data_IF_853351096439
#
_entry.id   IF_853351096439
#
_cell.length_a   1.000
_cell.length_b   1.000
_cell.length_c   1.000
_cell.angle_alpha   90.00
_cell.angle_beta   90.00
_cell.angle_gamma   90.00
#
_symmetry.space_group_name_H-M   'P 1'
#
loop_
_entity.id
_entity.type
_entity.pdbx_description
1 polymer ?
#
# COMPACT_ATOMS: atom_id res chain seq x y z
N UNK A 1 3.98 10.19 -17.47
CA UNK A 1 3.21 9.64 -18.78
C UNK A 1 3.17 8.21 -17.31
N UNK A 2 4.09 7.95 -16.79
CA UNK A 2 3.79 6.27 -15.54
C UNK A 2 2.42 6.89 -14.79
N UNK A 3 2.87 8.25 -14.08
CA UNK A 3 1.96 8.85 -13.15
C UNK A 3 0.47 8.70 -13.63
N UNK A 4 0.10 8.97 -14.90
CA UNK A 4 -1.74 9.40 -15.85
C UNK A 4 -1.71 7.39 -15.81
N UNK A 5 -0.83 6.49 -16.37
CA UNK A 5 -1.18 5.23 -16.51
C UNK A 5 -1.89 4.81 -14.92
N UNK A 6 -0.82 4.85 -13.59
CA UNK A 6 -1.50 5.02 -12.47
C UNK A 6 -2.76 5.48 -12.08
N UNK A 7 -2.89 7.15 -12.30
CA UNK A 7 -4.19 7.47 -12.34
C UNK A 7 -5.26 6.91 -13.16
N UNK A 8 -5.36 6.22 -14.18
CA UNK A 8 -5.84 5.16 -14.54
C UNK A 8 -6.65 4.26 -14.33
N UNK A 9 -5.83 3.82 -13.27
CA UNK A 9 -5.99 2.41 -12.44
C UNK A 9 -6.97 2.56 -11.68
N UNK A 10 -8.10 1.66 -11.66
CA UNK A 10 -9.34 1.87 -10.73
C UNK A 10 -9.15 1.87 -9.18
N UNK A 11 -7.72 1.30 -8.80
CA UNK A 11 -8.04 0.81 -6.91
C UNK A 11 -6.91 2.09 -7.01
N UNK A 12 -6.75 2.41 -5.65
CA UNK A 12 -5.77 3.23 -4.62
C UNK A 12 -4.18 2.20 -5.07
N UNK A 13 -3.52 3.29 -4.84
CA UNK A 13 -2.48 3.19 -5.17
C UNK A 13 -1.60 4.24 -4.00
N UNK A 14 -1.06 3.50 -3.26
CA UNK A 14 -0.04 4.19 -1.65
C UNK A 14 1.29 3.34 -1.80
N UNK A 15 2.21 4.11 -2.09
CA UNK A 15 4.07 3.64 -2.13
C UNK A 15 4.61 4.33 -0.82
N UNK A 16 4.57 2.90 0.04
CA UNK A 16 5.60 3.30 1.02
C UNK A 16 6.73 2.92 1.11
N UNK A 17 7.49 3.66 1.36
CA UNK A 17 8.99 2.95 1.85
C UNK A 17 9.77 2.37 2.54
N UNK A 18 10.79 1.76 2.97
CA UNK A 18 11.44 0.89 3.73
C UNK A 18 11.27 1.56 4.89
N UNK A 19 11.36 2.98 5.27
CA UNK A 19 11.18 3.90 6.43
C UNK A 19 9.73 4.04 6.75
N UNK A 20 8.90 3.38 6.46
CA UNK A 20 7.68 3.52 6.43
C UNK A 20 7.16 4.77 5.69
N UNK A 21 7.43 5.61 5.22
CA UNK A 21 6.89 6.95 4.73
C UNK A 21 6.66 6.94 2.99
N UNK A 22 5.31 7.39 3.27
CA UNK A 22 4.48 7.46 2.07
C UNK A 22 4.89 8.49 1.02
N UNK A 23 5.38 7.89 -0.58
CA UNK A 23 6.00 8.45 -1.41
C UNK A 23 5.28 8.69 -2.18
N UNK A 24 4.58 8.10 -2.36
CA UNK A 24 3.39 8.29 -3.79
C UNK A 24 1.87 7.91 -3.64
N UNK A 25 1.00 9.25 -4.05
CA UNK A 25 -0.38 8.42 -4.26
C UNK A 25 -1.01 8.51 -5.59
N UNK A 26 -1.55 8.17 -6.06
CA UNK A 26 -2.17 7.99 -7.48
C UNK A 26 -3.34 8.51 -7.40
N UNK A 27 -4.46 9.11 -8.42
CA UNK A 27 -5.73 10.36 -7.83
C UNK A 27 -6.77 9.59 -7.55
N UNK A 28 -6.64 7.99 -7.09
CA UNK A 28 -8.07 7.41 -6.88
C UNK A 28 -7.93 7.80 -4.86
N UNK A 29 -6.17 7.04 -4.64
CA UNK A 29 -5.33 7.09 -3.77
C UNK A 29 -5.42 8.16 -2.61
N UNK A 30 -5.43 9.62 -3.82
CA UNK A 30 -5.67 11.07 -3.25
C UNK A 30 -7.46 11.14 -2.97
N UNK A 31 -8.05 10.42 -4.11
CA UNK A 31 -9.70 11.14 -3.80
C UNK A 31 -9.79 10.12 -2.39
N UNK A 32 -9.69 8.83 -2.17
CA UNK A 32 -10.34 8.20 -0.90
C UNK A 32 -9.76 8.53 0.44
N UNK A 33 -8.46 9.16 0.17
CA UNK A 33 -7.93 9.65 1.60
C UNK A 33 -8.33 11.03 1.90
N UNK A 34 -8.30 11.98 0.77
CA UNK A 34 -8.38 12.55 0.93
C UNK A 34 -10.01 13.65 1.22
N UNK A 35 -10.46 13.05 0.57
CA UNK A 35 -12.35 13.38 0.40
C UNK A 35 -13.18 12.48 0.71
N UNK A 36 -12.59 11.41 0.93
CA UNK A 36 -13.52 10.23 1.82
C UNK A 36 -12.95 9.74 3.09
N UNK A 37 -12.05 9.98 3.84
CA UNK A 37 -11.09 9.69 4.77
C UNK A 37 -11.12 11.12 5.70
N UNK A 38 -10.52 12.14 5.32
CA UNK A 38 -10.23 13.48 5.87
C UNK A 38 -8.95 13.91 6.23
N UNK A 39 -7.79 12.96 5.60
CA UNK A 39 -6.68 13.46 5.51
C UNK A 39 -6.06 14.34 4.71
N UNK A 40 -4.75 14.87 5.18
CA UNK A 40 -4.10 15.94 4.06
C UNK A 40 -2.60 15.49 3.84
N UNK A 41 -2.22 15.98 3.34
CA UNK A 41 -1.05 16.03 2.88
C UNK A 41 0.09 15.18 2.97
N UNK A 42 -0.54 13.56 2.82
CA UNK A 42 -0.09 11.98 3.58
C UNK A 42 1.60 11.99 2.85
N UNK A 43 1.99 13.02 1.70
CA UNK A 43 3.46 12.64 1.15
C UNK A 43 4.63 13.35 1.81
N UNK A 44 5.67 12.32 2.51
CA UNK A 44 6.04 12.55 3.64
C UNK A 44 6.13 12.21 4.87
N UNK A 45 4.45 11.76 5.07
CA UNK A 45 4.18 11.73 6.36
C UNK A 45 4.62 9.92 6.52
N UNK A 46 4.67 9.54 7.98
CA UNK A 46 4.94 8.27 8.24
C UNK A 46 3.34 7.65 8.18
N UNK A 47 3.11 6.11 7.47
CA UNK A 47 1.95 5.28 7.40
C UNK A 47 1.41 5.37 9.00
N UNK A 48 2.21 5.33 10.01
CA UNK A 48 1.68 4.77 11.29
C UNK A 48 0.95 6.19 11.94
N UNK A 49 1.40 7.42 10.91
CA UNK A 49 0.08 8.74 11.59
C UNK A 49 -1.44 8.01 10.65
N UNK A 50 -1.31 7.38 10.14
CA UNK A 50 -2.85 6.75 10.10
C UNK A 50 -3.12 5.45 10.34
N UNK A 51 -1.93 4.24 10.92
CA UNK A 51 -2.32 3.34 11.81
C UNK A 51 -2.13 3.69 13.53
N UNK A 52 -2.51 4.54 14.31
CA UNK A 52 -1.97 4.76 15.54
C UNK A 52 -2.64 3.09 16.50
N UNK A 53 -3.27 2.14 16.04
CA UNK A 53 -3.21 0.76 16.61
C UNK A 53 -1.89 0.14 16.58
N UNK A 54 -1.26 -0.23 17.66
CA UNK A 54 0.08 -1.29 18.19
C UNK A 54 -0.20 -2.17 17.17
N UNK A 55 -1.14 -2.54 17.29
CA UNK A 55 -2.01 -4.15 16.22
C UNK A 55 -1.32 -4.23 14.77
N UNK A 56 -1.91 -2.62 14.34
CA UNK A 56 -1.40 -2.34 13.34
C UNK A 56 -0.20 -2.18 12.99
N UNK A 57 0.29 -0.96 13.68
CA UNK A 57 2.03 -0.98 13.27
C UNK A 57 2.70 -2.28 13.35
N UNK A 58 2.53 -3.50 14.51
CA UNK A 58 3.59 -4.45 14.40
C UNK A 58 3.25 -5.28 13.14
N UNK A 59 1.94 -5.19 12.84
CA UNK A 59 1.00 -5.96 11.65
C UNK A 59 2.18 -5.71 10.43
N UNK A 60 2.08 -4.80 10.30
CA UNK A 60 2.86 -3.53 9.07
C UNK A 60 4.28 -3.93 9.22
N UNK A 61 5.08 -3.95 10.74
CA UNK A 61 6.60 -4.27 10.82
C UNK A 61 6.99 -5.70 10.17
N UNK A 62 5.80 -6.53 10.94
CA UNK A 62 6.02 -8.07 10.52
C UNK A 62 5.96 -8.27 8.80
N UNK A 63 5.22 -7.88 8.38
CA UNK A 63 5.40 -8.11 6.65
C UNK A 63 6.55 -7.43 6.25
N UNK A 64 6.29 -6.37 6.12
CA UNK A 64 7.99 -5.55 5.81
C UNK A 64 9.13 -6.34 5.84
N UNK A 65 9.17 -7.42 6.76
CA UNK A 65 10.15 -7.86 7.66
C UNK A 65 10.27 -9.16 6.54
N UNK A 66 8.89 -9.90 6.49
CA UNK A 66 8.33 -10.94 5.08
C UNK A 66 8.98 -10.27 3.91
N UNK A 67 9.01 -8.95 3.18
CA UNK A 67 9.26 -8.71 1.69
C UNK A 67 10.71 -8.73 2.20
N UNK A 68 11.61 -8.16 3.13
CA UNK A 68 13.02 -8.29 2.84
C UNK A 68 13.47 -9.24 2.68
N UNK A 69 12.76 -10.71 3.48
CA UNK A 69 13.01 -11.80 3.47
C UNK A 69 12.76 -12.81 1.68
N UNK A 70 12.54 -11.52 0.65
CA UNK A 70 11.97 -12.06 -0.65
C UNK A 70 10.64 -12.89 -1.10
N UNK A 71 9.61 -12.61 0.25
CA UNK A 71 8.28 -12.45 -0.17
C UNK A 71 8.71 -12.42 -1.22
N UNK A 72 7.08 -12.51 -2.08
CA UNK A 72 6.41 -12.40 -3.52
C UNK A 72 5.52 -11.47 -3.26
N UNK A 73 4.05 -11.65 -2.03
CA UNK A 73 3.29 -10.82 -1.92
C UNK A 73 2.96 -11.65 -0.36
N UNK A 74 2.14 -10.46 0.54
CA UNK A 74 1.74 -10.74 1.38
C UNK A 74 0.51 -10.66 1.53
N UNK A 75 -0.48 -11.86 1.89
CA UNK A 75 -2.34 -11.44 1.98
C UNK A 75 -2.27 -10.88 3.15
N UNK A 76 -3.12 -10.07 3.33
CA UNK A 76 -4.11 -8.86 4.23
C UNK A 76 -5.38 -9.53 4.81
N UNK A 77 -6.19 -9.10 4.19
CA UNK A 77 -7.33 -10.03 4.15
C UNK A 77 -8.85 -9.78 3.15
N UNK A 78 -9.90 -9.92 3.10
CA UNK A 78 -10.56 -9.50 2.04
C UNK A 78 -11.61 -8.60 3.07
N UNK A 79 -11.16 -7.24 2.00
CA UNK A 79 -12.41 -6.34 2.48
C UNK A 79 -13.85 -6.55 2.64
N UNK A 80 -14.16 -5.33 3.21
CA UNK A 80 -15.88 -4.97 3.00
C UNK A 80 -16.43 -5.08 1.13
N UNK A 81 -15.76 -4.85 0.55
CA UNK A 81 -16.21 -4.72 -1.03
C UNK A 81 -15.49 -6.16 -1.78
N UNK A 82 -15.81 -6.69 -1.01
CA UNK A 82 -15.03 -8.29 -1.50
C UNK A 82 -14.05 -8.50 -2.51
N UNK A 83 -12.98 -7.39 -1.99
CA UNK A 83 -11.40 -7.63 -2.30
C UNK A 83 -10.31 -7.69 -1.56
N UNK A 84 -9.53 -9.22 -2.11
CA UNK A 84 -8.52 -9.50 -1.29
C UNK A 84 -7.55 -8.55 -1.61
N UNK A 85 -6.53 -8.30 -0.45
CA UNK A 85 -5.85 -7.05 -0.49
C UNK A 85 -4.47 -7.89 -0.22
N UNK A 86 -3.62 -7.70 -0.98
CA UNK A 86 -2.46 -8.13 -0.85
C UNK A 86 -1.12 -6.61 -0.30
N UNK A 87 -0.43 -7.04 0.25
CA UNK A 87 1.02 -6.04 0.37
C UNK A 87 1.99 -6.97 -0.93
N UNK A 88 2.26 -6.26 -1.97
CA UNK A 88 3.09 -6.11 -3.10
C UNK A 88 4.59 -5.11 -2.43
N UNK A 89 5.72 -5.41 -2.81
CA UNK A 89 7.12 -5.46 -2.54
C UNK A 89 6.76 -4.49 -4.61
N UNK A 90 7.76 -3.56 -4.10
CA UNK A 90 8.91 -3.15 -5.24
C UNK A 90 10.44 -2.88 -4.85
N UNK A 91 10.65 -3.73 -6.27
CA UNK A 91 12.11 -3.67 -5.77
C UNK A 91 13.00 -3.34 -7.01
N UNK A 92 14.14 -2.89 -7.04
CA UNK A 92 14.98 -2.25 -7.71
C UNK A 92 15.37 -4.11 -8.84
N UNK A 93 16.37 -3.09 -10.14
CA UNK A 93 17.08 -4.26 -10.88
C UNK A 93 17.92 -4.97 -10.06
N UNK A 94 18.13 -5.12 -8.69
CA UNK A 94 19.14 -6.06 -7.74
C UNK A 94 18.30 -6.85 -7.11
N UNK A 95 17.15 -6.59 -6.90
CA UNK A 95 15.68 -7.47 -6.10
C UNK A 95 15.54 -6.54 -4.46
N UNK A 96 16.25 -5.56 -4.22
CA UNK A 96 16.56 -4.83 -3.30
C UNK A 96 14.99 -4.71 -3.14
N UNK A 97 14.49 -4.30 -1.92
CA UNK A 97 13.52 -3.77 -1.50
C UNK A 97 13.29 -2.17 -1.36
N UNK A 98 12.70 -1.84 -2.38
CA UNK A 98 12.29 0.03 -2.44
C UNK A 98 11.23 0.12 -1.65
N UNK A 99 10.05 -0.68 -1.14
CA UNK A 99 9.55 0.02 -0.58
C UNK A 99 7.72 -1.20 -1.34
N UNK A 100 6.61 -1.01 -0.55
CA UNK A 100 5.36 -1.63 -0.88
C UNK A 100 4.15 -0.87 -1.06
N UNK A 101 3.58 -1.61 -1.76
CA UNK A 101 1.67 -0.90 -1.90
C UNK A 101 1.04 -1.82 -2.18
N UNK A 102 -0.19 -1.79 -1.93
CA UNK A 102 -1.33 -2.27 -1.57
C UNK A 102 -2.25 -2.84 -3.07
N UNK A 103 -2.10 -4.00 -3.11
CA UNK A 103 -2.78 -4.18 -4.70
C UNK A 103 -4.03 -4.97 -4.15
N UNK A 104 -5.27 -4.71 -4.82
CA UNK A 104 -6.54 -4.91 -5.12
C UNK A 104 -7.21 -5.93 -5.71
N UNK A 105 -7.95 -6.47 -5.38
CA UNK A 105 -8.26 -8.21 -5.94
C UNK A 105 -10.18 -8.66 -5.81
N UNK A 106 -10.60 -8.93 -7.05
CA UNK A 106 -12.12 -8.92 -6.86
C UNK A 106 -11.91 -10.55 -6.15
N UNK A 107 -12.66 -11.07 -5.07
CA UNK A 107 -12.36 -12.27 -4.39
C UNK A 107 -13.88 -13.13 -5.30
N UNK A 108 -13.42 -13.42 -6.99
CA UNK A 108 -14.48 -14.28 -7.39
C UNK A 108 -14.44 -15.68 -6.92
N UNK A 109 -15.08 -16.50 -6.60
CA UNK A 109 -15.14 -17.70 -6.70
C UNK A 109 -14.75 -18.23 -8.38
N UNK A 110 -14.00 -19.18 -7.92
CA UNK A 110 -13.74 -20.00 -9.22
C UNK A 110 -15.09 -21.23 -9.98
#
# INVERSE_FOLDING_TARGET
MLSYILDAYPYPVVFVDCDHVIKYLNKRAEYHYYQERGYRDLIGKSIFDCHQNPKSEEMIKSVVEQLKNHANEVFLKVNQRNERIYIVPVRDENGDLLGYFERFEMNLQK
#
